data_IF_702949140132
#
_entry.id   IF_702949140132
#
_cell.length_a   1.000
_cell.length_b   1.000
_cell.length_c   1.000
_cell.angle_alpha   90.00
_cell.angle_beta   90.00
_cell.angle_gamma   90.00
#
_symmetry.space_group_name_H-M   'P 1'
#
loop_
_entity.id
_entity.type
_entity.pdbx_description
1 polymer ?
#
# COMPACT_ATOMS: atom_id res chain seq x y z
N UNK A 1 5.99 -6.41 10.40
CA UNK A 1 6.18 -5.34 10.85
C UNK A 1 6.88 -5.52 11.80
N UNK A 2 7.49 -6.51 12.73
CA UNK A 2 7.98 -6.97 14.21
C UNK A 2 9.65 -7.11 13.12
N UNK A 3 9.80 -7.98 12.42
CA UNK A 3 10.99 -8.62 11.89
C UNK A 3 11.45 -7.88 10.86
N UNK A 4 10.45 -6.64 10.28
CA UNK A 4 11.23 -5.56 9.55
C UNK A 4 11.84 -4.40 10.04
N UNK A 5 10.83 -3.91 11.19
CA UNK A 5 11.19 -2.44 11.29
C UNK A 5 11.45 -3.10 13.11
N UNK A 6 11.55 -3.59 13.57
CA UNK A 6 11.85 -3.71 15.10
C UNK A 6 10.46 -3.55 15.98
N UNK A 7 9.35 -2.70 15.38
CA UNK A 7 8.17 -2.37 16.38
C UNK A 7 7.45 -3.50 16.47
N UNK A 8 7.34 -3.77 17.55
CA UNK A 8 6.13 -4.99 18.08
C UNK A 8 4.21 -3.89 18.45
N UNK A 9 3.54 -4.51 18.53
CA UNK A 9 2.11 -3.69 19.00
C UNK A 9 2.17 -5.09 20.18
N UNK A 10 1.59 -4.57 20.78
CA UNK A 10 1.47 -5.37 22.08
C UNK A 10 0.38 -4.49 22.71
N UNK A 11 -0.35 -5.78 23.48
CA UNK A 11 -1.72 -5.48 24.48
C UNK A 11 -1.55 -6.06 25.72
N UNK A 12 -2.37 -5.38 27.18
CA UNK A 12 -2.17 -6.22 28.22
C UNK A 12 -3.17 -7.74 28.29
N UNK A 13 -3.03 -8.06 29.03
CA UNK A 13 -3.92 -9.43 28.90
C UNK A 13 -5.40 -9.24 28.83
N UNK A 14 -5.96 -7.81 29.26
CA UNK A 14 -7.46 -7.95 28.82
C UNK A 14 -7.44 -7.11 28.07
N UNK A 15 -6.42 -6.91 26.87
CA UNK A 15 -6.70 -6.41 25.72
C UNK A 15 -7.58 -4.63 25.98
N UNK A 16 -6.67 -3.66 27.14
CA UNK A 16 -7.64 -2.75 27.25
C UNK A 16 -6.69 -1.53 27.05
N UNK A 17 -5.27 -2.29 27.01
CA UNK A 17 -4.02 -1.04 26.88
C UNK A 17 -2.98 -1.74 25.20
N UNK A 18 -3.29 -0.76 24.48
CA UNK A 18 -2.13 -0.99 23.08
C UNK A 18 -0.65 0.01 23.96
N UNK A 19 0.40 -0.77 23.19
CA UNK A 19 1.44 -0.12 23.38
C UNK A 19 2.25 -0.62 22.22
N UNK A 20 3.24 0.33 21.84
CA UNK A 20 4.07 0.21 20.43
C UNK A 20 5.49 -0.04 21.12
N UNK A 21 6.30 -1.30 20.99
CA UNK A 21 7.54 -1.40 21.26
C UNK A 21 8.42 -1.53 20.37
N UNK A 22 9.63 -1.00 20.64
CA UNK A 22 10.90 -1.08 19.87
C UNK A 22 12.05 -1.70 20.34
N UNK A 23 12.44 -2.85 19.66
CA UNK A 23 13.77 -3.61 19.58
C UNK A 23 15.21 -2.31 19.66
N UNK A 24 14.82 -1.15 19.09
CA UNK A 24 15.81 -0.28 19.11
C UNK A 24 16.39 0.21 20.29
N UNK A 25 15.24 0.00 21.40
CA UNK A 25 15.28 0.45 22.73
C UNK A 25 15.40 -0.44 24.07
N UNK A 26 15.30 -1.65 23.87
CA UNK A 26 14.35 -3.39 24.42
C UNK A 26 15.68 -4.34 23.90
N UNK A 27 17.23 -4.61 24.45
CA UNK A 27 17.83 -5.52 24.17
C UNK A 27 17.54 -7.02 24.03
N UNK A 28 16.41 -7.65 24.74
CA UNK A 28 15.74 -8.13 24.56
C UNK A 28 14.57 -8.59 23.72
N UNK A 29 14.00 -7.53 23.53
CA UNK A 29 13.35 -7.49 22.12
C UNK A 29 14.13 -7.80 20.70
N UNK A 30 15.35 -6.98 20.91
CA UNK A 30 16.48 -6.90 19.75
C UNK A 30 16.82 -8.48 19.68
N UNK A 31 17.00 -9.50 20.36
CA UNK A 31 17.44 -10.77 21.00
C UNK A 31 16.26 -11.31 20.33
N UNK A 32 15.12 -11.10 20.60
CA UNK A 32 14.17 -11.74 20.49
C UNK A 32 13.75 -11.66 18.64
N UNK A 33 14.26 -10.15 17.85
CA UNK A 33 14.28 -9.90 16.59
C UNK A 33 15.22 -11.00 15.63
N UNK A 34 16.43 -11.13 16.30
CA UNK A 34 17.42 -11.77 15.80
C UNK A 34 16.92 -13.21 15.59
N UNK A 35 16.77 -13.67 16.76
CA UNK A 35 15.56 -15.25 16.79
C UNK A 35 14.50 -15.64 15.72
N UNK A 36 13.85 -14.64 15.79
CA UNK A 36 12.72 -14.73 14.79
C UNK A 36 13.40 -14.39 13.21
N UNK A 37 14.04 -13.80 13.16
CA UNK A 37 14.80 -13.43 11.45
C UNK A 37 15.31 -14.92 11.13
N UNK A 38 15.97 -15.46 11.96
CA UNK A 38 16.39 -16.74 11.71
C UNK A 38 15.28 -18.34 11.18
N UNK A 39 14.37 -17.88 12.14
CA UNK A 39 12.96 -18.99 12.36
C UNK A 39 12.21 -18.63 13.08
N UNK A 40 11.48 -18.09 12.05
CA UNK A 40 9.96 -17.38 11.95
C UNK A 40 8.77 -17.70 12.76
N UNK A 41 8.97 -19.15 13.37
CA UNK A 41 7.92 -19.77 13.69
C UNK A 41 8.56 -19.37 15.48
N UNK A 42 9.37 -19.03 15.86
CA UNK A 42 9.44 -18.69 17.07
C UNK A 42 8.60 -17.41 17.65
N UNK A 43 8.11 -16.51 16.51
CA UNK A 43 7.25 -15.48 16.60
C UNK A 43 6.08 -15.41 17.98
N UNK A 44 5.30 -15.77 17.91
CA UNK A 44 4.87 -17.13 18.87
C UNK A 44 5.05 -17.14 20.49
N UNK A 45 6.69 -17.47 20.29
CA UNK A 45 6.83 -17.49 21.64
C UNK A 45 7.62 -15.65 22.33
N UNK A 46 7.32 -15.08 21.55
CA UNK A 46 7.59 -13.98 22.61
C UNK A 46 6.78 -13.36 23.11
N UNK A 47 5.43 -13.81 23.41
CA UNK A 47 4.17 -13.22 23.92
C UNK A 47 4.13 -14.53 25.00
N UNK A 48 4.82 -13.57 26.38
CA UNK A 48 4.89 -14.22 27.61
C UNK A 48 3.43 -14.35 28.46
N UNK A 49 3.03 -14.92 29.39
CA UNK A 49 1.98 -14.95 29.99
C UNK A 49 1.48 -13.52 30.07
N UNK A 50 1.53 -12.55 30.63
CA UNK A 50 1.52 -11.09 30.85
C UNK A 50 1.34 -10.22 29.38
N UNK A 51 1.93 -10.40 28.53
CA UNK A 51 1.88 -9.85 27.17
C UNK A 51 0.93 -10.12 25.97
N UNK A 52 0.34 -9.69 25.24
CA UNK A 52 -0.66 -10.65 24.18
C UNK A 52 0.39 -9.55 23.16
N UNK A 53 0.15 -9.67 21.38
CA UNK A 53 0.22 -9.04 20.76
C UNK A 53 -1.54 -8.34 20.02
N UNK A 54 -1.20 -7.12 19.79
CA UNK A 54 -2.65 -6.16 19.84
C UNK A 54 -3.09 -6.17 18.38
N UNK A 55 -3.94 -7.64 18.10
CA UNK A 55 -4.64 -7.56 16.73
C UNK A 55 -5.57 -6.46 17.04
N UNK A 56 -6.36 -6.70 18.08
CA UNK A 56 -7.83 -5.77 18.15
C UNK A 56 -7.68 -3.73 17.53
N UNK A 57 -6.21 -3.44 17.68
CA UNK A 57 -5.99 -1.99 17.28
C UNK A 57 -5.76 -2.08 15.47
N UNK A 58 -5.36 -3.28 15.12
CA UNK A 58 -5.23 -3.44 13.65
C UNK A 58 -6.53 -3.52 12.87
N UNK A 59 -6.53 -1.87 11.89
CA UNK A 59 -7.66 -1.82 11.53
C UNK A 59 -7.44 -2.56 9.42
N UNK A 60 -8.42 -3.55 9.14
CA UNK A 60 -8.10 -3.88 8.01
C UNK A 60 -8.51 -2.68 7.21
N UNK A 61 -7.52 -2.21 6.11
CA UNK A 61 -7.99 -1.24 5.38
C UNK A 61 -8.49 -1.15 4.05
N UNK A 62 -7.67 -2.33 3.26
CA UNK A 62 -7.38 -3.03 1.78
C UNK A 62 -7.26 -4.43 1.57
N UNK A 63 -7.53 -5.00 0.43
CA UNK A 63 -6.98 -5.92 -0.20
C UNK A 63 -6.55 -5.73 -1.24
N UNK A 64 -5.67 -5.72 -2.14
CA UNK A 64 -5.03 -5.89 -3.13
C UNK A 64 -4.40 -7.18 -3.76
N UNK A 65 -4.99 -7.38 -5.15
CA UNK A 65 -4.55 -8.76 -6.03
C UNK A 65 -3.86 -8.35 -6.87
N UNK A 66 -2.46 -8.67 -7.11
CA UNK A 66 -1.71 -8.43 -8.19
C UNK A 66 -2.25 -8.94 -9.40
N UNK A 67 -2.03 -8.36 -10.75
CA UNK A 67 -3.24 -8.42 -11.72
C UNK A 67 -1.96 -9.63 -12.55
N UNK A 68 -3.12 -10.34 -13.30
CA UNK A 68 -2.46 -11.12 -14.60
C UNK A 68 -1.73 -10.39 -15.13
N UNK A 69 -0.22 -10.19 -15.25
CA UNK A 69 0.96 -9.27 -16.32
C UNK A 69 1.99 -9.76 -16.37
N UNK A 70 2.65 -8.78 -16.61
CA UNK A 70 4.36 -8.68 -16.83
C UNK A 70 5.23 -9.47 -15.23
N UNK A 71 4.15 -9.51 -14.43
CA UNK A 71 5.01 -10.43 -13.33
C UNK A 71 5.18 -11.42 -13.45
N UNK A 72 6.71 -11.61 -12.84
CA UNK A 72 6.95 -13.72 -12.34
C UNK A 72 6.00 -13.85 -11.27
N UNK A 73 5.63 -12.86 -10.34
CA UNK A 73 4.86 -13.38 -9.11
C UNK A 73 3.40 -12.78 -8.88
N UNK A 74 2.32 -13.51 -8.13
CA UNK A 74 1.29 -12.82 -7.56
C UNK A 74 0.96 -12.86 -6.84
N UNK A 75 0.31 -11.85 -5.98
CA UNK A 75 0.25 -11.57 -4.38
C UNK A 75 -1.16 -11.06 -4.18
N UNK A 76 -1.48 -11.99 -3.31
CA UNK A 76 -3.03 -10.88 -2.76
C UNK A 76 -2.71 -10.51 -1.27
N UNK A 77 -2.40 -9.11 -1.08
CA UNK A 77 -1.83 -8.42 -0.17
C UNK A 77 -2.59 -7.69 0.68
N UNK A 78 -2.97 -8.39 1.46
CA UNK A 78 -4.00 -7.50 2.59
C UNK A 78 -3.11 -6.01 3.28
N UNK A 79 -3.45 -4.93 3.50
CA UNK A 79 -2.81 -3.43 4.22
C UNK A 79 -3.88 -3.37 5.61
N UNK A 80 -3.23 -3.27 6.26
CA UNK A 80 -3.94 -2.45 7.88
C UNK A 80 -2.84 -1.22 7.93
N UNK A 81 -3.95 -1.03 8.98
CA UNK A 81 -3.47 0.29 9.67
C UNK A 81 -3.41 0.32 11.23
N UNK A 82 -2.54 0.56 11.33
CA UNK A 82 -2.77 0.92 13.21
C UNK A 82 -2.47 2.66 13.43
N UNK A 83 -3.19 2.69 14.82
CA UNK A 83 -2.79 4.05 15.11
C UNK A 83 -2.02 3.95 16.49
N UNK A 84 -1.05 5.10 16.36
CA UNK A 84 -0.40 5.27 17.59
C UNK A 84 -0.59 6.63 18.26
N UNK A 85 -0.04 7.06 19.24
CA UNK A 85 0.01 8.33 19.55
C UNK A 85 1.94 8.69 19.58
N UNK A 86 2.57 7.69 19.75
CA UNK A 86 3.76 7.96 19.22
C UNK A 86 4.98 7.21 17.95
N UNK A 87 5.93 8.08 17.25
CA UNK A 87 6.56 7.30 16.64
C UNK A 87 7.84 6.38 17.22
N UNK A 88 7.68 5.33 17.26
CA UNK A 88 9.00 4.70 18.36
C UNK A 88 9.86 4.98 16.82
N UNK A 89 10.87 4.49 17.86
CA UNK A 89 12.36 4.17 16.88
C UNK A 89 12.19 3.01 16.22
N UNK A 90 12.36 2.58 15.01
CA UNK A 90 12.70 2.04 14.05
C UNK A 90 13.95 0.90 14.09
N UNK A 91 14.05 0.05 13.59
CA UNK A 91 15.64 -0.63 12.87
C UNK A 91 15.12 -1.36 12.17
N UNK A 92 15.89 -1.73 10.75
CA UNK A 92 15.65 -1.80 9.87
C UNK A 92 16.54 -3.14 9.71
N UNK A 93 15.97 -4.26 8.73
CA UNK A 93 16.54 -5.39 8.48
C UNK A 93 17.68 -4.87 7.58
N UNK A 94 19.26 -4.69 7.66
CA UNK A 94 19.98 -3.89 7.01
C UNK A 94 20.46 -4.62 5.49
N UNK A 95 19.88 -6.32 5.68
CA UNK A 95 19.96 -7.31 4.35
C UNK A 95 19.08 -6.95 3.14
N UNK A 96 17.61 -6.18 3.51
CA UNK A 96 16.92 -6.44 2.51
C UNK A 96 16.62 -4.91 2.80
N UNK A 97 16.47 -4.29 3.55
CA UNK A 97 16.19 -2.36 3.61
C UNK A 97 17.76 -1.62 3.65
N UNK A 98 17.66 -0.69 2.73
CA UNK A 98 18.40 0.21 3.26
C UNK A 98 18.48 1.35 4.08
N UNK A 99 17.02 1.42 4.61
CA UNK A 99 16.58 2.74 5.41
C UNK A 99 15.40 2.34 6.13
N UNK A 100 14.32 3.16 7.29
CA UNK A 100 13.43 3.09 8.09
C UNK A 100 13.56 4.62 8.62
N UNK A 101 12.48 5.36 7.90
CA UNK A 101 11.99 6.58 8.95
C UNK A 101 10.09 6.76 8.54
N UNK A 102 10.17 7.58 9.98
CA UNK A 102 8.73 8.28 9.53
C UNK A 102 8.28 9.33 8.62
N UNK A 103 7.50 9.32 8.00
CA UNK A 103 7.00 10.43 6.88
C UNK A 103 5.60 10.31 6.94
N UNK A 104 5.26 11.52 6.67
CA UNK A 104 3.92 12.22 6.33
C UNK A 104 3.35 11.38 5.18
N UNK A 105 2.64 10.82 4.77
CA UNK A 105 1.74 10.51 3.42
C UNK A 105 1.81 11.26 2.17
N UNK A 106 1.67 12.72 2.38
CA UNK A 106 2.08 13.84 1.38
C UNK A 106 3.23 13.81 1.30
N UNK A 107 4.33 14.03 1.61
CA UNK A 107 5.70 13.75 1.71
C UNK A 107 6.16 12.80 0.86
N UNK A 108 5.89 11.43 0.95
CA UNK A 108 6.85 10.72 0.21
C UNK A 108 5.65 10.26 -0.87
N UNK A 109 4.72 10.48 -1.05
CA UNK A 109 3.91 10.89 -2.10
C UNK A 109 4.30 11.61 -3.23
N UNK A 110 4.96 13.43 -2.87
CA UNK A 110 5.55 14.13 -3.97
C UNK A 110 6.57 14.01 -3.84
N UNK A 111 7.87 13.04 -3.14
CA UNK A 111 8.84 12.70 -3.31
C UNK A 111 8.93 11.32 -4.69
N UNK A 112 7.68 10.50 -4.36
CA UNK A 112 7.50 9.34 -5.81
C UNK A 112 6.96 10.44 -7.15
N UNK A 113 6.07 11.22 -7.10
CA UNK A 113 5.64 11.82 -7.93
C UNK A 113 7.26 12.56 -8.58
N UNK A 114 8.16 13.45 -7.99
CA UNK A 114 8.92 13.71 -9.00
C UNK A 114 10.49 12.74 -9.15
N UNK A 115 9.79 10.88 -8.62
CA UNK A 115 11.07 9.91 -8.76
C UNK A 115 11.81 9.99 -8.08
N UNK A 116 11.68 10.53 -6.62
CA UNK A 116 13.11 10.42 -5.34
C UNK A 116 13.06 9.18 -5.17
N UNK A 117 11.77 8.68 -4.76
CA UNK A 117 11.65 6.97 -4.10
C UNK A 117 10.29 6.19 -5.10
N UNK A 118 10.61 5.22 -5.08
CA UNK A 118 9.87 4.30 -5.51
C UNK A 118 8.48 4.07 -4.98
N UNK A 119 7.53 4.46 -5.39
CA UNK A 119 6.30 3.64 -4.97
C UNK A 119 5.59 2.85 -5.77
N UNK A 120 5.27 1.21 -5.44
CA UNK A 120 4.34 0.19 -6.24
C UNK A 120 3.16 1.08 -6.25
N UNK A 121 2.02 0.76 -7.16
CA UNK A 121 0.77 1.41 -7.58
C UNK A 121 0.07 1.11 -6.30
N UNK A 122 -0.17 0.00 -5.77
CA UNK A 122 -1.27 -0.06 -4.22
C UNK A 122 -0.20 0.91 -3.63
N UNK A 123 0.75 0.56 -3.23
CA UNK A 123 1.61 2.07 -1.95
C UNK A 123 0.89 3.52 -2.24
N UNK A 124 1.38 3.81 -3.00
CA UNK A 124 0.80 5.06 -3.86
C UNK A 124 -0.82 5.56 -3.44
N UNK A 125 -1.56 4.51 -3.90
CA UNK A 125 -2.96 4.43 -3.89
C UNK A 125 -3.44 4.49 -2.66
N UNK A 126 -3.12 3.50 -1.55
CA UNK A 126 -3.61 3.65 0.17
C UNK A 126 -3.06 4.58 0.56
N UNK A 127 -1.91 5.00 0.45
CA UNK A 127 -1.40 6.21 0.63
C UNK A 127 -1.69 7.78 0.55
N UNK A 128 -2.50 7.99 -0.83
CA UNK A 128 -3.60 9.32 -0.95
C UNK A 128 -4.84 8.89 -0.57
N UNK A 129 -5.16 7.79 -0.25
CA UNK A 129 -6.60 7.22 0.20
C UNK A 129 -6.54 7.89 2.06
N UNK A 130 -5.47 7.25 2.40
CA UNK A 130 -5.00 7.53 3.78
C UNK A 130 -5.31 9.23 3.96
N UNK A 131 -4.65 9.85 2.99
CA UNK A 131 -4.13 11.24 3.53
C UNK A 131 -5.30 11.78 3.28
N UNK A 132 -6.08 11.55 2.48
CA UNK A 132 -7.90 12.31 2.17
C UNK A 132 -8.46 12.16 3.77
N UNK A 133 -8.76 10.81 3.73
CA UNK A 133 -9.19 10.39 4.90
C UNK A 133 -8.86 11.03 6.30
N UNK A 134 -7.69 10.59 6.31
CA UNK A 134 -7.36 11.69 7.60
C UNK A 134 -6.93 13.20 7.49
N UNK A 135 -7.39 14.01 6.56
CA UNK A 135 -7.74 15.13 6.06
C UNK A 135 -9.43 15.52 6.98
N UNK A 136 -9.98 14.55 6.52
CA UNK A 136 -11.34 15.11 6.62
C UNK A 136 -12.27 14.13 8.10
N UNK A 137 -11.62 12.49 8.28
CA UNK A 137 -12.15 11.87 9.58
C UNK A 137 -11.02 11.34 9.93
N UNK A 138 -10.74 11.77 11.56
CA UNK A 138 -9.25 10.75 12.32
C UNK A 138 -9.93 9.56 12.94
N UNK A 139 -10.89 9.93 13.59
CA UNK A 139 -11.40 9.76 14.89
C UNK A 139 -12.07 8.54 14.32
N UNK A 140 -12.45 7.70 12.68
CA UNK A 140 -12.90 6.61 13.04
C UNK A 140 -12.33 6.11 10.78
N UNK A 141 -11.67 5.32 11.39
CA UNK A 141 -10.98 4.68 9.98
C UNK A 141 -11.37 3.42 9.31
N UNK A 142 -12.43 3.11 10.61
CA UNK A 142 -12.87 1.51 9.98
C UNK A 142 -13.77 1.76 9.29
N UNK A 143 -14.23 3.15 9.19
CA UNK A 143 -15.19 3.55 8.03
C UNK A 143 -15.18 3.87 6.70
N UNK A 144 -13.74 3.46 6.58
CA UNK A 144 -13.06 3.70 5.16
C UNK A 144 -12.56 2.59 5.09
N UNK A 145 -12.79 1.22 5.43
CA UNK A 145 -12.15 0.17 5.10
C UNK A 145 -12.75 -0.28 3.79
N UNK A 146 -11.90 -0.74 2.96
CA UNK A 146 -11.90 -1.10 1.57
C UNK A 146 -12.41 -3.19 1.56
N UNK A 147 -13.35 -3.36 1.69
CA UNK A 147 -14.04 -4.88 1.71
C UNK A 147 -13.47 -5.55 0.60
N UNK A 148 -13.64 -4.56 -0.50
CA UNK A 148 -13.53 -5.48 -1.84
C UNK A 148 -12.15 -5.87 -2.32
N UNK A 149 -11.92 -6.65 -2.90
CA UNK A 149 -10.19 -6.87 -3.34
C UNK A 149 -10.59 -5.99 -4.51
N UNK A 150 -9.52 -5.29 -4.65
CA UNK A 150 -8.83 -4.64 -5.59
C UNK A 150 -8.02 -4.98 -6.39
N UNK A 151 -8.17 -5.15 -8.19
CA UNK A 151 -7.25 -5.90 -8.72
C UNK A 151 -7.43 -4.97 -10.43
N UNK A 152 -6.42 -3.96 -10.44
CA UNK A 152 -6.19 -2.99 -11.22
C UNK A 152 -5.81 -3.99 -12.60
N UNK A 153 -6.36 -3.59 -13.92
CA UNK A 153 -5.35 -4.31 -14.99
C UNK A 153 -4.82 -2.92 -15.53
N UNK A 154 -3.57 -3.54 -15.92
CA UNK A 154 -2.76 -3.01 -16.53
C UNK A 154 -2.43 -2.54 -18.33
N UNK A 155 -2.30 -1.68 -18.12
CA UNK A 155 -1.90 -1.25 -19.75
C UNK A 155 -1.02 -0.59 -20.25
N UNK A 156 0.24 -0.41 -21.33
CA UNK A 156 1.02 0.34 -21.73
C UNK A 156 0.44 1.35 -22.71
N UNK A 157 1.33 2.31 -22.74
CA UNK A 157 0.99 3.57 -24.02
C UNK A 157 1.83 2.98 -25.82
N UNK A 158 1.69 2.85 -26.59
CA UNK A 158 2.13 2.61 -27.91
C UNK A 158 3.12 3.23 -27.63
N UNK A 159 3.56 4.52 -27.74
CA UNK A 159 5.07 4.88 -28.25
C UNK A 159 5.35 5.81 -26.88
N UNK A 160 4.61 5.22 -25.52
CA UNK A 160 5.92 5.63 -24.57
C UNK A 160 5.99 3.94 -23.33
N UNK A 161 6.50 2.69 -23.99
CA UNK A 161 5.98 1.57 -23.29
C UNK A 161 6.65 2.11 -21.60
N UNK A 162 7.29 3.08 -21.32
CA UNK A 162 7.63 3.13 -19.79
C UNK A 162 6.64 3.94 -18.70
N UNK A 163 5.63 3.88 -19.83
CA UNK A 163 4.29 4.38 -19.16
C UNK A 163 3.55 3.50 -19.04
N UNK A 164 3.05 2.99 -17.62
CA UNK A 164 1.86 1.80 -17.26
C UNK A 164 0.63 2.68 -16.78
N UNK A 165 -0.70 1.79 -17.32
CA UNK A 165 -1.92 2.38 -16.64
C UNK A 165 -2.66 1.52 -16.25
N UNK A 166 -2.85 1.41 -14.48
CA UNK A 166 -3.69 0.82 -14.02
C UNK A 166 -4.69 1.65 -14.00
N UNK A 167 -5.52 0.59 -14.62
CA UNK A 167 -7.45 1.23 -14.43
C UNK A 167 -7.75 -0.12 -13.44
N UNK A 168 -8.48 0.99 -12.35
CA UNK A 168 -9.16 0.52 -11.01
C UNK A 168 -10.67 -0.03 -11.33
N UNK A 169 -11.33 -0.44 -10.41
CA UNK A 169 -12.33 -1.29 -10.59
C UNK A 169 -13.68 0.27 -10.33
N UNK A 170 -14.22 0.40 -11.09
CA UNK A 170 -15.56 1.63 -11.31
C UNK A 170 -14.73 2.34 -12.36
N UNK A 171 -13.49 2.32 -12.85
CA UNK A 171 -13.39 2.98 -14.34
C UNK A 171 -13.95 2.22 -15.23
N UNK A 172 -14.44 3.59 -16.25
CA UNK A 172 -15.17 2.67 -17.24
C UNK A 172 -14.56 2.26 -18.58
N UNK A 173 -13.42 2.07 -18.20
CA UNK A 173 -12.45 0.87 -19.36
C UNK A 173 -12.91 -0.54 -18.15
N UNK A 174 -12.90 -0.76 -17.04
CA UNK A 174 -12.61 -1.52 -16.09
C UNK A 174 -13.44 -2.99 -16.67
N UNK A 175 -14.44 -2.60 -16.88
CA UNK A 175 -15.64 -4.05 -17.30
C UNK A 175 -15.53 -4.11 -18.71
N UNK A 176 -15.26 -2.97 -19.82
CA UNK A 176 -15.77 -3.06 -21.19
C UNK A 176 -14.42 -3.48 -21.71
N UNK A 177 -13.30 -4.04 -21.06
CA UNK A 177 -11.94 -4.68 -21.70
C UNK A 177 -12.55 -6.02 -21.94
N UNK A 178 -12.30 -6.56 -23.29
CA UNK A 178 -12.58 -7.65 -24.27
C UNK A 178 -11.78 -8.85 -23.10
N UNK A 179 -12.50 -9.72 -22.79
CA UNK A 179 -12.06 -10.67 -21.97
C UNK A 179 -10.57 -11.78 -22.84
N UNK A 180 -10.25 -11.49 -24.49
CA UNK A 180 -9.67 -11.61 -24.65
C UNK A 180 -8.26 -10.86 -24.72
N UNK A 181 -8.16 -9.54 -23.97
CA UNK A 181 -7.06 -9.17 -23.48
C UNK A 181 -5.89 -9.54 -22.84
N UNK A 182 -4.87 -9.60 -23.65
CA UNK A 182 -3.18 -9.77 -22.79
C UNK A 182 -2.82 -9.31 -21.96
N UNK A 183 -2.03 -9.95 -21.00
CA UNK A 183 -1.66 -9.16 -19.91
C UNK A 183 -0.57 -7.80 -19.78
N UNK A 184 -0.59 -7.48 -21.08
CA UNK A 184 0.18 -6.41 -21.51
C UNK A 184 -0.14 -5.67 -23.01
N UNK A 185 -1.38 -5.04 -22.51
CA UNK A 185 -2.20 -4.44 -23.53
C UNK A 185 -1.76 -3.54 -23.77
N UNK A 186 -1.73 -3.00 -25.23
CA UNK A 186 -1.48 -1.39 -25.67
C UNK A 186 -2.70 -0.27 -25.65
N UNK A 187 -2.52 0.61 -25.22
CA UNK A 187 -3.74 1.81 -25.34
C UNK A 187 -2.42 2.98 -26.05
N UNK A 188 -3.75 3.67 -26.96
CA UNK A 188 -3.27 4.99 -28.17
C UNK A 188 -3.01 5.79 -26.81
N UNK A 189 -1.93 6.57 -27.36
CA UNK A 189 -1.47 7.61 -26.43
C UNK A 189 -3.20 8.69 -26.04
N UNK A 190 -3.59 8.99 -26.45
CA UNK A 190 -4.85 9.76 -26.42
C UNK A 190 -5.62 9.35 -24.84
N UNK A 191 -5.55 8.32 -24.24
CA UNK A 191 -5.60 8.02 -23.09
C UNK A 191 -5.36 8.32 -21.70
N UNK A 192 -3.90 9.08 -22.21
CA UNK A 192 -3.25 9.22 -21.46
C UNK A 192 -3.65 11.14 -20.56
N UNK A 193 -4.22 11.93 -21.69
CA UNK A 193 -4.81 12.89 -21.35
C UNK A 193 -6.52 12.58 -20.81
N UNK A 194 -6.72 13.26 -19.87
CA UNK A 194 -8.57 13.10 -19.56
C UNK A 194 -9.10 14.07 -20.43
N UNK A 195 -9.16 13.27 -21.66
CA UNK A 195 -9.87 14.28 -22.97
C UNK A 195 -11.09 15.10 -22.64
N UNK A 196 -11.36 16.22 -23.20
CA UNK A 196 -12.91 16.64 -22.63
C UNK A 196 -13.86 15.96 -23.12
N UNK A 197 -13.89 14.22 -23.87
CA UNK A 197 -14.87 13.36 -23.95
C UNK A 197 -15.25 12.79 -22.95
N UNK A 198 -14.10 12.42 -21.69
CA UNK A 198 -14.37 11.94 -20.37
C UNK A 198 -14.88 12.61 -19.45
N UNK A 199 -15.43 14.05 -19.87
CA UNK A 199 -15.97 14.58 -18.71
C UNK A 199 -17.05 13.61 -17.92
N UNK A 200 -17.90 12.85 -18.79
CA UNK A 200 -19.23 12.02 -18.38
C UNK A 200 -18.62 10.90 -17.57
N UNK A 201 -17.75 10.73 -17.86
CA UNK A 201 -17.21 9.02 -17.58
C UNK A 201 -17.15 8.78 -16.20
N UNK A 202 -16.83 7.89 -15.68
CA UNK A 202 -16.20 7.45 -14.60
C UNK A 202 -14.61 6.89 -15.00
N UNK A 203 -14.02 7.57 -14.03
CA UNK A 203 -12.47 7.76 -13.94
C UNK A 203 -11.78 7.03 -12.55
N UNK A 204 -11.69 5.99 -12.53
CA UNK A 204 -10.21 5.27 -11.69
C UNK A 204 -9.21 4.79 -12.11
N UNK A 205 -8.39 5.55 -12.31
CA UNK A 205 -6.84 4.65 -12.66
C UNK A 205 -6.13 5.77 -12.01
N UNK A 206 -4.78 4.93 -12.32
CA UNK A 206 -3.46 5.39 -11.84
C UNK A 206 -2.33 5.64 -13.72
N UNK A 207 -1.80 6.42 -13.42
CA UNK A 207 -0.57 6.34 -14.67
C UNK A 207 0.40 6.75 -13.74
N UNK A 208 1.28 5.31 -14.26
CA UNK A 208 2.73 5.51 -13.03
C UNK A 208 4.12 5.55 -14.60
N UNK A 209 4.83 6.13 -13.83
CA UNK A 209 6.53 5.98 -15.32
C UNK A 209 7.02 4.43 -14.31
N UNK A 210 7.80 3.73 -15.09
CA UNK A 210 8.89 2.93 -14.64
C UNK A 210 10.24 2.82 -15.30
N UNK A 211 11.65 3.18 -14.25
CA UNK A 211 12.36 3.41 -15.02
C UNK A 211 13.33 1.75 -14.92
N UNK A 212 13.95 1.25 -16.49
CA UNK A 212 14.97 0.19 -16.38
C UNK A 212 16.47 0.32 -15.72
N UNK A 213 16.86 -0.53 -15.36
CA UNK A 213 16.68 -1.84 -15.43
C UNK A 213 16.00 -2.80 -14.28
N UNK A 214 15.15 -2.42 -13.32
CA UNK A 214 14.47 -2.69 -11.97
C UNK A 214 13.02 -1.74 -11.92
N UNK A 215 12.04 -2.57 -11.67
CA UNK A 215 10.65 -2.10 -11.57
C UNK A 215 10.27 -0.44 -10.76
N UNK A 216 11.30 0.28 -11.00
CA UNK A 216 11.13 1.66 -10.21
C UNK A 216 9.80 2.49 -10.50
N UNK A 217 8.97 2.65 -9.96
CA UNK A 217 7.72 3.20 -9.96
C UNK A 217 7.51 4.67 -9.47
N UNK A 218 7.64 5.60 -10.67
CA UNK A 218 7.26 6.85 -10.21
C UNK A 218 6.74 7.90 -10.96
N UNK A 219 6.35 9.11 -10.77
CA UNK A 219 5.57 10.33 -11.73
C UNK A 219 3.96 9.87 -11.43
N UNK A 220 3.57 8.83 -10.46
CA UNK A 220 1.82 8.50 -10.19
C UNK A 220 1.42 9.68 -10.84
N UNK A 221 -0.08 9.54 -11.35
CA UNK A 221 -1.18 10.35 -11.18
C UNK A 221 -2.33 9.86 -10.83
N UNK A 222 -2.78 10.41 -10.04
CA UNK A 222 -4.25 9.68 -9.47
C UNK A 222 -5.58 10.19 -10.76
N UNK A 223 -6.42 9.61 -11.18
CA UNK A 223 -7.32 10.46 -11.39
C UNK A 223 -8.84 9.43 -11.12
N UNK A 224 -9.35 10.18 -10.07
CA UNK A 224 -10.59 9.92 -9.52
C UNK A 224 -12.16 10.89 -10.56
N UNK A 225 -12.59 10.22 -11.16
CA UNK A 225 -13.65 11.32 -11.55
C UNK A 225 -15.40 10.25 -11.86
N UNK A 226 -16.62 10.93 -11.11
CA UNK A 226 -17.31 10.12 -11.28
C UNK A 226 -17.86 9.32 -10.72
N UNK A 227 -16.92 8.82 -9.89
CA UNK A 227 -17.05 7.62 -9.35
C UNK A 227 -18.36 7.46 -8.00
N UNK A 228 -18.69 6.00 -8.16
CA UNK A 228 -19.75 5.63 -6.88
C UNK A 228 -19.64 6.15 -5.82
N UNK A 229 -20.14 7.34 -5.00
CA UNK A 229 -19.67 7.55 -3.46
C UNK A 229 -20.48 6.54 -2.44
N UNK A 230 -20.55 5.49 -2.77
CA UNK A 230 -20.55 3.88 -2.15
C UNK A 230 -19.37 3.25 -2.11
N UNK A 231 -18.53 3.46 -3.03
CA UNK A 231 -17.05 2.71 -3.01
C UNK A 231 -16.44 3.48 -1.89
N UNK A 232 -15.52 3.35 -0.81
CA UNK A 232 -15.03 3.89 -0.24
C UNK A 232 -13.64 3.70 -0.82
N UNK A 233 -13.70 4.81 -0.99
CA UNK A 233 -12.42 5.57 -1.61
C UNK A 233 -11.41 6.82 -0.67
#
# INVERSE_FOLDING_TARGET
MFEESGILAITDKEGNKSELLSAAKDENLSEWRKKILSNPNLFHEIFSVNMKIDIASLIPWANWLTPFGEYSKRYDTAFFVLITEDCPESIFCINEMMNSFWIKPSEINERSVKGEVSLPPPQFYELERLQLVLKNEKENLNKFTNTTKITPHIFKIKEQQNIHLYILPEDYLYDNLNPNFKPTNILPSNELLLPPYLEDKQIHRIITHSTPPYLFYHGHKLFIQNINKNFKH
#
